data_IF_867348030316
#
_entry.id   IF_867348030316
#
_cell.length_a   1.000
_cell.length_b   1.000
_cell.length_c   1.000
_cell.angle_alpha   90.00
_cell.angle_beta   90.00
_cell.angle_gamma   90.00
#
_symmetry.space_group_name_H-M   'P 1'
#
loop_
_entity.id
_entity.type
_entity.pdbx_description
1 polymer ?
#
# COMPACT_ATOMS: atom_id res chain seq x y z
N UNK A 1 -8.37 -6.69 -34.79
CA UNK A 1 -7.36 -6.79 -33.42
C UNK A 1 -6.21 -5.55 -33.55
N UNK A 2 -6.76 -4.96 -32.57
CA UNK A 2 -5.63 -3.54 -32.70
C UNK A 2 -6.51 -2.62 -32.45
N UNK A 3 -6.05 -2.26 -30.93
CA UNK A 3 -6.80 -1.00 -30.14
C UNK A 3 -6.02 -0.77 -28.91
N UNK A 4 -5.70 -1.94 -27.98
CA UNK A 4 -5.47 -1.96 -26.57
C UNK A 4 -4.23 -2.47 -26.27
N UNK A 5 -3.31 -2.43 -27.34
CA UNK A 5 -1.74 -2.39 -26.85
C UNK A 5 -1.57 -1.06 -27.43
N UNK A 6 -1.63 -0.13 -28.38
CA UNK A 6 -1.76 1.04 -28.29
C UNK A 6 -2.37 2.63 -27.43
N UNK A 7 -2.74 1.99 -26.38
CA UNK A 7 -3.12 3.19 -25.45
C UNK A 7 -2.23 2.86 -24.33
N UNK A 8 -0.70 2.08 -24.20
CA UNK A 8 0.32 2.05 -23.25
C UNK A 8 1.46 2.62 -23.60
N UNK A 9 1.75 4.10 -23.78
CA UNK A 9 2.70 4.49 -24.41
C UNK A 9 4.13 4.73 -23.14
N UNK A 10 5.38 4.25 -23.52
CA UNK A 10 6.38 4.75 -22.63
C UNK A 10 6.46 5.84 -21.83
N UNK A 11 5.72 6.99 -22.14
CA UNK A 11 5.33 7.47 -21.44
C UNK A 11 4.36 8.04 -20.97
N UNK A 12 3.24 7.05 -21.08
CA UNK A 12 2.25 6.38 -19.66
C UNK A 12 2.69 5.84 -18.72
N UNK A 13 4.04 4.86 -19.07
CA UNK A 13 4.53 4.23 -18.15
C UNK A 13 5.47 5.26 -17.41
N UNK A 14 6.27 6.17 -17.80
CA UNK A 14 6.82 6.97 -17.36
C UNK A 14 5.97 8.32 -16.32
N UNK A 15 5.11 8.59 -16.74
CA UNK A 15 4.24 9.28 -15.52
C UNK A 15 3.68 8.29 -14.31
N UNK A 16 3.15 7.24 -14.65
CA UNK A 16 2.66 6.26 -13.56
C UNK A 16 3.58 6.21 -12.63
N UNK A 17 4.96 5.58 -13.57
CA UNK A 17 6.12 5.43 -12.20
C UNK A 17 6.76 6.56 -11.06
N UNK A 18 6.77 7.34 -12.02
CA UNK A 18 6.97 8.70 -11.30
C UNK A 18 6.49 9.30 -10.65
N UNK A 19 4.92 9.17 -10.69
CA UNK A 19 3.78 9.70 -9.43
C UNK A 19 3.72 8.75 -8.44
N UNK A 20 3.84 7.25 -8.87
CA UNK A 20 3.30 6.27 -7.63
C UNK A 20 4.33 5.52 -7.39
N UNK A 21 5.33 5.33 -7.58
CA UNK A 21 6.25 4.94 -6.89
C UNK A 21 7.90 5.75 -6.82
N UNK A 22 7.95 6.37 -7.54
CA UNK A 22 9.09 6.98 -7.11
C UNK A 22 9.33 8.50 -6.37
N UNK A 23 7.66 9.52 -7.03
CA UNK A 23 7.84 10.45 -5.78
C UNK A 23 7.88 9.90 -4.22
N UNK A 24 6.94 9.03 -4.26
CA UNK A 24 6.37 9.00 -2.98
C UNK A 24 7.79 8.18 -2.10
N UNK A 25 8.36 7.29 -2.79
CA UNK A 25 9.59 6.81 -2.06
C UNK A 25 10.50 7.73 -1.60
N UNK A 26 10.74 8.61 -2.64
CA UNK A 26 11.68 9.52 -2.48
C UNK A 26 11.62 11.01 -1.42
N UNK A 27 10.08 10.92 -1.26
CA UNK A 27 9.48 11.89 -0.09
C UNK A 27 9.86 11.07 1.36
N UNK A 28 9.66 9.88 1.11
CA UNK A 28 9.66 9.17 2.50
C UNK A 28 11.08 9.10 3.04
N UNK A 29 12.06 8.93 2.08
CA UNK A 29 13.32 8.96 1.98
C UNK A 29 13.66 10.23 3.10
N UNK A 30 12.82 11.55 2.18
CA UNK A 30 13.24 12.54 2.98
C UNK A 30 13.06 12.94 4.34
N UNK A 31 11.59 12.04 4.04
CA UNK A 31 11.15 12.42 5.50
C UNK A 31 11.39 11.89 7.05
N UNK A 32 12.26 10.56 6.69
CA UNK A 32 13.02 9.80 7.13
C UNK A 32 14.70 10.74 7.87
N UNK A 33 14.67 11.45 6.69
CA UNK A 33 16.43 12.04 7.30
C UNK A 33 16.20 13.69 7.99
N UNK A 34 15.35 13.38 8.58
CA UNK A 34 14.85 14.97 9.32
C UNK A 34 15.52 14.64 10.46
N UNK A 35 16.43 15.30 11.04
CA UNK A 35 16.94 14.91 12.56
C UNK A 35 16.17 14.96 13.39
N UNK A 36 14.75 15.61 13.64
CA UNK A 36 14.37 15.90 14.70
C UNK A 36 13.13 15.49 14.70
N UNK A 37 12.88 15.02 13.48
CA UNK A 37 11.24 14.13 13.44
C UNK A 37 11.46 12.98 14.08
N UNK A 38 11.06 12.20 14.79
CA UNK A 38 10.81 10.88 15.20
C UNK A 38 9.43 10.32 14.43
N UNK A 39 9.57 9.61 13.51
CA UNK A 39 8.54 9.18 12.46
C UNK A 39 7.96 7.26 12.99
N UNK A 40 6.41 7.38 13.38
CA UNK A 40 6.07 6.40 13.91
C UNK A 40 5.82 5.20 13.33
N UNK A 41 5.05 5.77 11.86
CA UNK A 41 4.55 5.06 10.73
C UNK A 41 4.78 5.75 9.44
N UNK A 42 4.90 5.20 8.50
CA UNK A 42 4.50 5.58 7.31
C UNK A 42 3.54 5.12 6.71
N UNK A 43 2.41 5.65 5.58
CA UNK A 43 1.89 4.93 4.93
C UNK A 43 1.50 5.28 3.49
N UNK A 44 1.32 4.48 3.01
CA UNK A 44 0.71 4.86 1.10
C UNK A 44 0.24 4.23 0.60
N UNK A 45 -0.83 5.23 0.42
CA UNK A 45 -1.78 4.65 -0.53
C UNK A 45 -1.69 3.92 -1.77
N UNK A 46 -1.78 2.73 -1.35
CA UNK A 46 -1.57 1.48 -3.02
C UNK A 46 -2.87 0.56 -3.26
N UNK A 47 -2.37 -0.60 -3.92
CA UNK A 47 -3.85 -0.85 -4.40
C UNK A 47 -3.42 -2.37 -4.62
N UNK A 48 -4.62 -3.27 -4.36
CA UNK A 48 -4.43 -4.75 -4.51
C UNK A 48 -4.24 -5.39 -5.79
N UNK A 49 -4.29 -4.54 -6.83
CA UNK A 49 -4.51 -5.06 -8.50
C UNK A 49 -2.78 -4.96 -8.60
N UNK A 50 -2.05 -4.12 -8.05
CA UNK A 50 -0.46 -4.44 -8.04
C UNK A 50 -0.09 -5.66 -7.18
N UNK A 51 -0.81 -7.00 -6.48
CA UNK A 51 -0.26 -8.20 -5.70
C UNK A 51 -0.77 -9.33 -6.78
N UNK A 52 -0.31 -10.55 -7.00
CA UNK A 52 -0.10 -11.77 -7.49
C UNK A 52 -1.41 -12.23 -8.34
N UNK A 53 -2.50 -11.57 -8.37
CA UNK A 53 -3.89 -12.00 -9.25
C UNK A 53 -4.11 -10.71 -9.58
N UNK A 54 -4.02 -10.79 -11.41
CA UNK A 54 -4.59 -10.07 -12.05
C UNK A 54 -6.17 -10.06 -12.44
N UNK A 55 -6.79 -9.63 -11.60
CA UNK A 55 -8.11 -9.41 -11.95
C UNK A 55 -8.73 -9.17 -13.46
N UNK A 56 -10.02 -9.96 -14.12
CA UNK A 56 -10.14 -9.41 -15.30
C UNK A 56 -10.62 -8.38 -15.68
N UNK A 57 -11.12 -7.28 -14.66
CA UNK A 57 -11.56 -6.31 -14.96
C UNK A 57 -10.84 -4.97 -14.96
N UNK A 58 -9.58 -5.25 -15.07
CA UNK A 58 -8.14 -4.41 -15.10
C UNK A 58 -7.94 -3.95 -16.11
N UNK A 59 -9.10 -3.95 -17.33
CA UNK A 59 -8.94 -3.21 -19.01
C UNK A 59 -8.21 -1.97 -18.68
N UNK A 60 -6.77 -1.89 -19.38
CA UNK A 60 -6.29 -0.54 -19.10
C UNK A 60 -5.27 0.00 -18.49
N UNK A 61 -5.17 -0.29 -17.41
CA UNK A 61 -4.67 -0.05 -16.74
C UNK A 61 -3.19 -0.18 -16.61
N UNK A 62 -2.55 -1.12 -16.93
CA UNK A 62 -1.05 -2.13 -17.26
C UNK A 62 -0.03 -1.22 -16.56
N UNK A 63 0.06 0.39 -16.99
CA UNK A 63 0.84 1.22 -16.58
C UNK A 63 0.85 1.67 -14.88
N UNK A 64 -0.18 1.70 -14.33
CA UNK A 64 -0.38 2.03 -13.01
C UNK A 64 -0.71 0.77 -12.19
N UNK A 65 -1.05 -0.20 -12.59
CA UNK A 65 -0.94 -1.42 -12.22
C UNK A 65 0.61 -1.78 -11.86
N UNK A 66 1.47 -1.64 -12.84
CA UNK A 66 2.62 -1.95 -12.55
C UNK A 66 3.59 -0.94 -12.01
N UNK A 67 2.90 0.14 -12.01
CA UNK A 67 3.81 1.32 -11.16
C UNK A 67 3.14 0.69 -9.54
N UNK A 68 2.39 0.13 -8.85
CA UNK A 68 2.25 -0.02 -8.03
C UNK A 68 2.27 -1.52 -7.51
N UNK A 69 2.49 -2.20 -7.94
CA UNK A 69 3.20 -3.42 -8.13
C UNK A 69 4.75 -2.92 -7.52
N UNK A 70 5.50 -2.18 -8.52
CA UNK A 70 6.42 -1.46 -8.02
C UNK A 70 6.92 -1.07 -6.92
N UNK A 71 5.81 -0.26 -6.19
CA UNK A 71 5.77 0.97 -5.43
C UNK A 71 5.53 -0.79 -4.02
N UNK A 72 4.76 -1.66 -4.15
CA UNK A 72 4.41 -2.43 -3.34
C UNK A 72 5.97 -3.27 -2.83
N UNK A 73 6.85 -3.90 -4.01
CA UNK A 73 8.05 -4.05 -3.82
C UNK A 73 9.07 -3.55 -3.08
N UNK A 74 9.28 -1.83 -3.42
CA UNK A 74 9.74 -1.22 -2.57
C UNK A 74 9.37 -0.57 -1.10
N UNK A 75 8.14 -0.83 -1.20
CA UNK A 75 7.78 -1.01 0.14
C UNK A 75 8.11 -1.70 1.42
N UNK A 76 8.10 -3.06 1.18
CA UNK A 76 8.73 -3.66 1.70
C UNK A 76 10.25 -4.07 1.69
N UNK A 77 10.87 -3.66 0.77
CA UNK A 77 12.89 -4.00 1.05
C UNK A 77 12.83 -2.52 1.63
N UNK A 78 12.56 -1.18 1.41
CA UNK A 78 12.23 -0.14 2.66
C UNK A 78 11.90 -0.10 3.85
N UNK A 79 11.17 -1.10 4.38
CA UNK A 79 10.90 -1.36 6.06
C UNK A 79 12.59 -2.22 6.17
N UNK A 80 12.63 -2.89 5.82
CA UNK A 80 13.67 -3.54 6.10
C UNK A 80 14.75 -3.14 6.24
N UNK A 81 15.23 -2.43 5.03
CA UNK A 81 16.36 -1.26 5.22
C UNK A 81 16.40 -0.40 6.15
N UNK A 82 15.17 0.05 6.43
CA UNK A 82 15.36 1.28 7.83
C UNK A 82 15.19 0.28 9.32
N UNK A 83 14.61 -0.94 9.34
CA UNK A 83 15.10 -1.50 10.13
C UNK A 83 16.43 -2.51 10.46
N UNK A 84 16.98 -2.98 9.92
CA UNK A 84 18.59 -2.59 9.83
C UNK A 84 19.18 -1.75 10.26
N UNK A 85 18.53 -0.03 10.11
CA UNK A 85 19.24 0.95 10.29
C UNK A 85 18.96 1.62 11.83
N UNK A 86 17.57 1.07 12.16
CA UNK A 86 16.75 2.21 13.31
C UNK A 86 16.25 1.06 14.06
N UNK A 87 16.82 -0.16 13.87
CA UNK A 87 16.07 -1.22 14.51
C UNK A 87 14.18 -1.08 15.67
N UNK A 88 14.59 -1.22 16.89
CA UNK A 88 13.19 -0.75 17.44
C UNK A 88 12.61 0.97 16.73
N UNK A 89 13.46 1.18 16.30
CA UNK A 89 12.99 2.83 16.40
C UNK A 89 12.75 3.13 15.12
N UNK A 90 12.58 1.81 14.22
CA UNK A 90 11.90 2.24 12.66
C UNK A 90 10.53 2.51 12.85
N UNK A 91 10.04 3.18 11.86
CA UNK A 91 8.90 3.40 11.97
C UNK A 91 8.20 1.92 11.00
N UNK A 92 6.83 2.15 11.32
CA UNK A 92 6.12 0.75 10.60
C UNK A 92 6.05 1.25 9.23
N UNK A 93 5.83 0.75 8.06
CA UNK A 93 5.98 1.12 6.52
C UNK A 93 4.58 0.19 6.72
N UNK A 94 3.27 1.11 5.83
CA UNK A 94 1.90 0.32 5.51
C UNK A 94 1.22 0.75 3.87
N UNK A 95 1.13 -0.28 3.35
CA UNK A 95 0.87 0.04 2.10
C UNK A 95 -1.23 -0.30 2.11
N UNK A 96 -1.65 1.01 2.04
CA UNK A 96 -3.44 0.71 1.87
C UNK A 96 -3.75 0.59 1.02
N UNK A 97 -4.81 -0.25 0.69
CA UNK A 97 -5.28 -0.27 -0.44
C UNK A 97 -6.90 0.37 0.07
N UNK A 98 -7.57 1.49 -0.76
CA UNK A 98 -8.67 2.32 -0.47
C UNK A 98 -9.99 1.66 -1.13
N UNK A 99 -11.05 1.80 -0.32
CA UNK A 99 -12.17 1.05 -0.90
C UNK A 99 -12.71 2.16 -2.02
N UNK A 100 -13.13 1.08 -3.00
CA UNK A 100 -14.06 1.37 -4.26
C UNK A 100 -15.30 0.76 -4.55
N UNK A 101 -16.22 1.85 -5.38
CA UNK A 101 -17.57 1.84 -5.81
C UNK A 101 -17.42 0.69 -6.60
N UNK A 102 -18.33 -0.50 -6.72
CA UNK A 102 -18.84 -1.52 -7.31
C UNK A 102 -17.30 -2.72 -7.45
N UNK A 103 -16.57 -2.84 -7.22
CA UNK A 103 -15.65 -4.01 -6.54
C UNK A 103 -15.41 -4.21 -5.10
N UNK A 104 -15.24 -3.28 -4.37
CA UNK A 104 -15.45 -3.45 -3.04
C UNK A 104 -16.95 -3.00 -1.99
N UNK A 105 -17.59 -2.32 -2.51
CA UNK A 105 -18.94 -1.60 -1.69
C UNK A 105 -19.59 -1.47 -2.85
N UNK A 106 -20.84 -2.57 -2.53
CA UNK A 106 -22.10 -2.38 -2.88
C UNK A 106 -23.16 -1.14 -3.18
N UNK A 107 -24.06 -1.44 -4.01
CA UNK A 107 -24.79 0.05 -4.02
C UNK A 107 -25.34 0.40 -2.51
N UNK A 108 -24.61 1.14 -2.30
CA UNK A 108 -24.83 2.07 -0.94
C UNK A 108 -26.19 2.97 -0.35
N UNK A 109 -27.18 2.10 0.04
CA UNK A 109 -28.38 2.80 0.49
C UNK A 109 -27.75 4.45 2.11
N UNK A 110 -26.83 4.41 2.27
CA UNK A 110 -26.14 5.11 4.01
C UNK A 110 -25.90 6.18 3.80
N UNK A 111 -26.06 6.93 4.90
CA UNK A 111 -25.58 8.68 5.58
C UNK A 111 -24.22 8.72 4.64
N UNK A 112 -23.16 7.79 4.55
CA UNK A 112 -21.82 7.89 4.45
C UNK A 112 -20.81 7.29 3.03
N UNK A 113 -20.20 9.14 2.87
CA UNK A 113 -19.61 8.85 1.73
C UNK A 113 -18.87 7.82 1.17
N UNK A 114 -18.21 6.52 -0.24
CA UNK A 114 -17.18 5.69 0.04
C UNK A 114 -16.05 6.25 0.57
N UNK A 115 -15.97 8.38 0.61
CA UNK A 115 -14.50 8.20 0.81
C UNK A 115 -14.30 8.23 2.15
N UNK A 116 -15.52 8.60 2.78
CA UNK A 116 -15.75 8.71 4.58
C UNK A 116 -15.70 7.17 5.14
N UNK A 117 -15.68 6.07 3.96
CA UNK A 117 -15.73 4.67 4.55
C UNK A 117 -14.22 4.53 4.12
N UNK A 118 -13.88 4.66 3.33
CA UNK A 118 -11.88 4.37 3.28
C UNK A 118 -11.35 5.36 3.84
N UNK A 119 -11.61 6.22 4.18
CA UNK A 119 -10.70 7.06 4.84
C UNK A 119 -10.98 6.46 6.47
N UNK A 120 -12.10 6.31 7.01
CA UNK A 120 -12.54 5.50 8.31
C UNK A 120 -11.81 4.53 8.51
N UNK A 121 -11.54 3.74 7.58
CA UNK A 121 -10.97 2.16 7.48
C UNK A 121 -9.69 2.26 7.34
N UNK A 122 -8.70 3.07 6.97
CA UNK A 122 -7.66 3.45 6.64
C UNK A 122 -6.62 3.98 7.72
N UNK A 123 -7.64 5.34 8.73
CA UNK A 123 -7.15 5.29 9.96
C UNK A 123 -7.56 4.35 10.95
N UNK A 124 -8.55 3.52 11.01
CA UNK A 124 -8.24 2.06 11.34
C UNK A 124 -7.11 1.00 11.48
N UNK A 125 -6.79 0.74 10.18
CA UNK A 125 -5.86 0.31 9.87
C UNK A 125 -4.07 0.45 10.44
N UNK A 126 -3.94 1.97 10.27
CA UNK A 126 -3.06 2.79 10.75
C UNK A 126 -2.96 3.10 12.58
N UNK A 127 -4.05 2.69 13.19
CA UNK A 127 -4.23 2.67 14.51
C UNK A 127 -3.47 0.95 15.02
N UNK A 128 -4.06 0.17 14.36
CA UNK A 128 -4.25 -1.11 14.83
C UNK A 128 -2.93 -1.55 14.50
N UNK A 129 -2.40 -1.59 13.29
CA UNK A 129 -1.07 -1.41 12.44
C UNK A 129 -0.16 -1.39 12.55
N UNK A 130 0.25 0.16 13.14
CA UNK A 130 1.32 1.20 13.09
C UNK A 130 2.11 1.07 14.26
N UNK A 131 3.16 1.47 14.72
CA UNK A 131 3.64 1.33 15.74
C UNK A 131 2.65 1.58 16.85
N UNK A 132 3.15 0.55 17.86
CA UNK A 132 2.29 0.58 19.18
C UNK A 132 0.81 -0.35 19.26
N UNK A 133 0.65 -0.76 17.82
CA UNK A 133 -1.26 -0.63 17.44
C UNK A 133 -0.98 -1.76 17.87
N UNK A 134 -2.34 -2.61 18.64
CA UNK A 134 -2.99 -3.89 18.63
C UNK A 134 -2.29 -4.99 18.28
N UNK A 135 -1.62 -4.65 16.94
CA UNK A 135 -1.15 -5.78 15.65
C UNK A 135 -0.09 -4.93 15.14
N UNK A 136 1.11 -4.53 15.78
CA UNK A 136 1.92 -3.66 14.84
C UNK A 136 2.62 -4.64 14.43
N UNK A 137 3.15 -3.68 12.94
CA UNK A 137 2.90 -4.52 11.85
C UNK A 137 2.24 -5.34 10.82
N UNK A 138 1.10 -5.25 11.45
CA UNK A 138 0.66 -7.05 11.26
C UNK A 138 1.31 -8.02 11.35
N UNK A 139 1.96 -8.40 12.55
CA UNK A 139 2.87 -9.68 13.21
C UNK A 139 1.68 -10.63 13.79
N UNK A 140 0.74 -9.91 14.52
CA UNK A 140 -0.44 -11.28 14.97
C UNK A 140 -1.05 -11.99 13.75
N UNK A 141 -1.55 -10.81 12.93
CA UNK A 141 -2.31 -11.58 11.88
C UNK A 141 -1.58 -12.04 10.76
N UNK A 142 -0.03 -12.00 10.78
CA UNK A 142 0.48 -12.58 9.65
C UNK A 142 0.42 -14.45 10.36
N UNK A 143 0.96 -14.20 11.64
CA UNK A 143 1.09 -15.43 12.50
C UNK A 143 -0.25 -16.23 12.14
N UNK A 144 -1.59 -15.46 12.32
CA UNK A 144 -3.18 -16.39 12.29
C UNK A 144 -3.26 -16.32 10.98
N UNK A 145 -2.71 -16.33 10.05
CA UNK A 145 -2.62 -16.67 8.54
C UNK A 145 -1.67 -17.90 8.12
N UNK A 146 -0.43 -17.89 8.96
CA UNK A 146 0.70 -18.83 8.67
C UNK A 146 1.60 -18.04 7.13
N UNK A 147 1.64 -16.98 7.29
CA UNK A 147 2.30 -16.40 6.32
C UNK A 147 3.89 -15.79 7.24
N UNK A 148 4.71 -16.96 5.94
CA UNK A 148 5.89 -17.14 6.31
C UNK A 148 6.75 -15.72 5.56
N UNK A 149 6.94 -14.57 6.01
CA UNK A 149 7.28 -13.09 5.40
C UNK A 149 8.48 -12.99 6.59
N UNK A 150 9.20 -12.04 6.05
CA UNK A 150 10.28 -11.19 6.97
C UNK A 150 9.20 -10.55 8.01
N UNK A 151 9.18 -10.56 9.03
CA UNK A 151 8.81 -9.70 10.18
C UNK A 151 8.66 -8.65 10.15
N UNK A 152 9.77 -7.45 9.43
CA UNK A 152 10.18 -6.68 9.26
C UNK A 152 9.49 -5.85 7.68
N UNK A 153 9.14 -6.52 6.97
CA UNK A 153 8.48 -5.95 5.77
C UNK A 153 7.85 -5.44 6.12
N UNK A 154 6.97 -4.63 5.19
CA UNK A 154 5.80 -3.86 5.48
C UNK A 154 4.98 -4.89 4.87
N UNK A 155 3.81 -4.37 5.40
CA UNK A 155 2.75 -5.03 4.64
C UNK A 155 1.38 -4.24 3.66
N UNK A 156 0.51 -4.92 3.18
CA UNK A 156 -0.74 -4.39 2.34
C UNK A 156 -2.00 -5.06 3.09
N UNK A 157 -2.73 -3.69 3.52
CA UNK A 157 -3.80 -3.77 3.90
C UNK A 157 -5.26 -3.21 3.35
N UNK A 158 -6.16 -3.51 3.24
CA UNK A 158 -7.30 -3.08 2.75
C UNK A 158 -8.22 -2.50 3.90
N UNK A 159 -8.90 -0.91 3.64
CA UNK A 159 -9.59 -0.21 4.42
C UNK A 159 -10.33 -1.25 5.37
N UNK A 160 -11.12 -2.63 5.26
CA UNK A 160 -11.86 -3.04 5.96
C UNK A 160 -11.03 -3.95 6.76
N UNK A 161 -9.30 -3.49 6.47
CA UNK A 161 -8.76 -4.30 7.77
C UNK A 161 -8.43 -5.60 7.69
N UNK A 162 -8.27 -6.41 6.21
CA UNK A 162 -7.78 -7.58 5.88
C UNK A 162 -6.60 -7.53 5.17
N UNK A 163 -5.69 -8.27 5.66
CA UNK A 163 -3.81 -8.38 4.39
C UNK A 163 -4.87 -9.05 3.49
N UNK A 164 -3.95 -8.24 2.54
CA UNK A 164 -3.23 -9.02 0.87
C UNK A 164 -2.10 -9.75 0.76
N UNK A 165 -2.16 -10.50 0.42
CA UNK A 165 -0.81 -11.06 0.08
C UNK A 165 -0.18 -10.37 -1.27
N UNK A 166 1.21 -10.20 -1.66
CA UNK A 166 1.97 -9.75 -2.41
C UNK A 166 1.90 -10.05 -4.03
#
# INVERSE_FOLDING_TARGET
>A
MGAWIEVQTSQSYYHHFQNNTFGPLLAAKYLLRIPSVQISNIAFISDSCGSSSIQSCIWGLAAYSASKAALNMVLRHLAVEIHRHLDSEAPVILALHTAEIGADLGPNPAELTETQISVRGCLKVIREKGKYGIDEGGKASAWAMGVMEDLEAATLWTWNGLRHPW
#
